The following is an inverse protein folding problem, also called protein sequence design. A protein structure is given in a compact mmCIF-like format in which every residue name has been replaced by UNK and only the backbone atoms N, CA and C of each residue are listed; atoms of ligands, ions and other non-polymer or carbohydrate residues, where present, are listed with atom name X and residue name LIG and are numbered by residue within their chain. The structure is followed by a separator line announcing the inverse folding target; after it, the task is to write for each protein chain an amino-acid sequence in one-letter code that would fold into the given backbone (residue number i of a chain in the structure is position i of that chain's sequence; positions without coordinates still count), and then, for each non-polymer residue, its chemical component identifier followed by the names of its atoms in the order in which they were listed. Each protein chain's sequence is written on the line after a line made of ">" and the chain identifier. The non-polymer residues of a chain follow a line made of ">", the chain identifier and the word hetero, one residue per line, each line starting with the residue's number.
data_IF_112771498215
#
_entry.id   IF_112771498215
#
_cell.length_a   1.000
_cell.length_b   1.000
_cell.length_c   1.000
_cell.angle_alpha   90.00
_cell.angle_beta   90.00
_cell.angle_gamma   90.00
#
_symmetry.space_group_name_H-M   'P 1'
#
loop_
_entity.id
_entity.type
_entity.pdbx_description
1 polymer ?
#
# COMPACT_ATOMS: atom_id res chain seq x y z
N UNK A 1 45.96 -30.35 39.12
CA UNK A 1 45.60 -30.23 40.51
C UNK A 1 43.92 -30.95 40.77
N UNK A 2 44.30 -31.79 42.03
CA UNK A 2 42.81 -32.54 42.11
C UNK A 2 41.59 -33.04 42.04
N UNK A 3 40.74 -33.87 41.41
CA UNK A 3 40.51 -34.48 42.33
C UNK A 3 38.94 -34.15 42.31
N UNK A 4 37.15 -34.63 41.94
CA UNK A 4 36.24 -35.77 42.08
C UNK A 4 35.30 -36.01 41.30
N UNK A 5 35.28 -36.91 41.11
CA UNK A 5 34.04 -37.72 40.91
C UNK A 5 32.69 -37.88 41.91
N UNK A 6 31.54 -37.82 41.57
CA UNK A 6 30.18 -38.50 42.23
C UNK A 6 29.20 -37.75 41.84
N UNK A 7 28.71 -38.60 40.75
CA UNK A 7 27.27 -39.69 40.86
C UNK A 7 26.00 -38.95 40.87
N UNK A 8 24.91 -39.05 39.83
CA UNK A 8 23.73 -39.35 40.27
C UNK A 8 23.11 -39.52 41.45
N UNK A 9 21.95 -38.89 40.92
CA UNK A 9 20.55 -39.28 41.66
C UNK A 9 19.18 -38.42 41.41
N UNK A 10 18.45 -39.17 40.90
CA UNK A 10 16.91 -38.81 40.15
C UNK A 10 16.26 -37.86 41.33
N UNK A 11 15.13 -37.59 40.85
CA UNK A 11 13.93 -36.48 41.41
C UNK A 11 12.89 -37.02 41.99
N UNK A 12 12.68 -36.40 42.78
CA UNK A 12 11.59 -35.94 44.18
C UNK A 12 11.33 -34.66 44.60
N UNK A 13 9.92 -34.54 44.27
CA UNK A 13 8.24 -34.95 44.20
C UNK A 13 7.60 -34.28 45.52
N UNK A 14 6.23 -34.56 45.49
CA UNK A 14 5.10 -34.03 46.54
C UNK A 14 5.03 -32.43 46.22
N UNK A 15 3.65 -32.06 46.02
CA UNK A 15 2.44 -32.35 45.83
C UNK A 15 0.93 -31.86 46.07
N UNK A 16 0.30 -31.51 45.79
CA UNK A 16 -0.90 -30.89 46.14
C UNK A 16 -1.92 -30.65 44.83
N UNK A 17 -2.71 -32.31 44.41
CA UNK A 17 -4.14 -32.05 44.53
C UNK A 17 -4.98 -32.07 45.73
N UNK A 18 -5.76 -31.22 46.00
CA UNK A 18 -7.03 -31.19 45.36
C UNK A 18 -8.17 -30.17 46.15
N UNK A 19 -9.15 -29.61 45.06
CA UNK A 19 -10.18 -28.57 45.78
C UNK A 19 -11.32 -28.12 44.70
N UNK A 20 -11.97 -29.38 44.73
CA UNK A 20 -13.00 -28.53 42.84
C UNK A 20 -14.11 -28.11 43.84
N UNK A 21 -14.47 -27.20 42.82
CA UNK A 21 -15.50 -26.68 43.13
C UNK A 21 -16.00 -26.26 41.64
N UNK A 22 -17.30 -26.55 41.68
CA UNK A 22 -18.53 -26.64 40.52
C UNK A 22 -19.05 -25.12 40.43
N UNK A 23 -19.38 -24.87 39.17
CA UNK A 23 -20.45 -24.15 38.59
C UNK A 23 -19.71 -22.68 37.96
N UNK A 24 -20.27 -22.44 37.19
CA UNK A 24 -21.48 -22.84 36.07
C UNK A 24 -21.47 -22.14 34.35
N UNK A 25 -21.89 -23.60 33.97
CA UNK A 25 -22.32 -23.56 32.56
C UNK A 25 -23.12 -21.94 32.01
N UNK A 26 -21.90 -21.01 32.12
CA UNK A 26 -22.56 -20.00 31.23
C UNK A 26 -22.36 -19.93 30.13
N UNK A 27 -23.82 -19.45 29.34
CA UNK A 27 -23.74 -19.47 27.86
C UNK A 27 -23.37 -17.99 27.28
N UNK A 28 -21.75 -17.59 27.90
CA UNK A 28 -21.24 -16.68 27.67
C UNK A 28 -19.78 -16.97 26.95
N UNK A 29 -19.56 -17.92 26.45
CA UNK A 29 -18.31 -18.47 25.29
C UNK A 29 -18.68 -18.35 24.10
N UNK A 30 -20.10 -18.84 23.97
CA UNK A 30 -20.56 -18.34 22.60
C UNK A 30 -20.52 -16.64 21.76
N UNK A 31 -20.61 -16.09 22.87
CA UNK A 31 -20.58 -14.49 22.79
C UNK A 31 -19.32 -13.74 22.93
N UNK A 32 -18.56 -14.39 23.59
CA UNK A 32 -17.05 -13.99 23.59
C UNK A 32 -16.23 -14.54 21.98
N UNK A 33 -16.76 -15.78 21.62
CA UNK A 33 -16.01 -16.44 20.35
C UNK A 33 -16.79 -15.60 19.82
N UNK A 34 -18.11 -14.85 19.28
CA UNK A 34 -18.90 -14.01 18.30
C UNK A 34 -18.17 -12.85 18.29
N UNK A 35 -17.62 -12.06 19.33
CA UNK A 35 -17.17 -10.81 19.44
C UNK A 35 -14.89 -10.79 19.31
N UNK A 36 -15.04 -12.06 19.20
CA UNK A 36 -13.79 -12.36 18.90
C UNK A 36 -13.79 -12.32 17.04
N UNK A 37 -14.71 -13.17 16.55
CA UNK A 37 -14.70 -13.38 15.31
C UNK A 37 -15.24 -11.85 14.49
N UNK A 38 -15.58 -11.11 14.76
CA UNK A 38 -16.40 -9.79 14.94
C UNK A 38 -15.43 -9.01 14.78
N UNK A 39 -14.52 -9.03 15.43
CA UNK A 39 -13.16 -7.96 15.68
C UNK A 39 -12.32 -8.20 14.35
N UNK A 40 -12.09 -9.93 14.36
CA UNK A 40 -11.32 -9.95 12.95
C UNK A 40 -11.94 -9.62 11.80
N UNK A 41 -13.13 -9.95 11.46
CA UNK A 41 -13.86 -9.47 10.05
C UNK A 41 -13.67 -7.79 10.16
N UNK A 42 -14.09 -7.03 10.64
CA UNK A 42 -13.70 -5.80 11.25
C UNK A 42 -12.23 -4.99 10.79
N UNK A 43 -10.98 -6.25 11.09
CA UNK A 43 -10.11 -5.68 10.56
C UNK A 43 -9.13 -6.13 9.22
N UNK A 44 -10.86 -6.84 8.62
CA UNK A 44 -10.17 -7.18 7.20
C UNK A 44 -9.76 -8.75 7.22
N UNK A 45 -10.10 -9.64 8.25
CA UNK A 45 -10.52 -10.98 8.36
C UNK A 45 -9.35 -11.53 7.26
N UNK A 46 -8.18 -11.92 8.35
CA UNK A 46 -6.96 -12.80 7.60
C UNK A 46 -5.91 -12.34 7.60
N UNK A 47 -4.75 -11.55 8.07
CA UNK A 47 -3.63 -11.13 7.39
C UNK A 47 -3.32 -11.98 6.14
N UNK A 48 -2.54 -11.65 5.18
CA UNK A 48 -1.76 -12.76 4.48
C UNK A 48 -0.89 -13.37 4.49
N UNK A 49 -1.01 -14.64 4.19
CA UNK A 49 -0.20 -15.66 4.52
C UNK A 49 0.89 -15.59 4.70
N UNK A 50 1.49 -15.96 5.60
CA UNK A 50 3.24 -16.62 5.74
C UNK A 50 4.22 -16.40 4.78
N UNK A 51 3.66 -17.41 4.07
CA UNK A 51 3.70 -17.44 2.30
C UNK A 51 3.92 -16.01 1.75
N UNK A 52 2.58 -15.74 1.45
CA UNK A 52 2.24 -14.36 0.75
C UNK A 52 3.52 -13.37 1.18
N UNK A 53 3.85 -12.67 2.84
CA UNK A 53 4.55 -12.06 3.63
C UNK A 53 6.41 -12.70 2.67
N UNK A 54 6.65 -14.15 2.63
CA UNK A 54 8.36 -14.33 1.93
C UNK A 54 7.62 -14.17 0.45
N UNK A 55 6.96 -14.22 -0.26
CA UNK A 55 7.25 -14.54 -1.33
C UNK A 55 7.48 -12.89 -2.02
N UNK A 56 6.81 -11.34 -1.29
CA UNK A 56 6.51 -10.39 -1.66
C UNK A 56 8.13 -10.15 -1.65
N UNK A 57 8.92 -10.79 -1.19
CA UNK A 57 10.60 -10.28 -1.09
C UNK A 57 11.34 -11.30 -1.45
N UNK A 58 10.71 -12.19 -1.70
CA UNK A 58 11.81 -13.62 -2.68
C UNK A 58 12.18 -12.42 -4.21
N UNK A 59 13.49 -12.46 -4.39
CA UNK A 59 14.02 -12.10 -5.40
C UNK A 59 13.41 -12.66 -7.20
N UNK A 60 13.15 -13.84 -6.84
CA UNK A 60 12.59 -14.33 -8.24
C UNK A 60 11.17 -14.01 -8.52
N UNK A 61 10.25 -12.86 -7.27
CA UNK A 61 8.57 -12.35 -7.89
C UNK A 61 9.00 -11.04 -8.04
N UNK A 62 10.60 -10.40 -7.85
CA UNK A 62 10.72 -8.87 -7.91
C UNK A 62 10.72 -8.53 -9.59
N UNK A 63 11.04 -9.86 -10.28
CA UNK A 63 11.04 -8.98 -11.49
C UNK A 63 9.60 -9.35 -12.25
N UNK A 64 8.61 -9.79 -11.55
CA UNK A 64 7.24 -10.15 -12.03
C UNK A 64 6.36 -8.95 -11.99
N UNK A 65 6.73 -7.97 -11.47
CA UNK A 65 5.84 -6.55 -11.60
C UNK A 65 6.02 -5.53 -13.04
N UNK A 66 4.71 -6.60 -13.69
CA UNK A 66 4.41 -6.00 -14.82
C UNK A 66 3.06 -4.86 -14.38
N UNK A 67 3.12 -3.76 -14.57
CA UNK A 67 2.20 -2.62 -14.43
C UNK A 67 0.89 -2.64 -15.16
N UNK A 68 1.13 -3.22 -16.58
CA UNK A 68 0.53 -3.41 -17.37
C UNK A 68 -0.77 -4.77 -17.04
N UNK A 69 -0.05 -5.87 -16.06
CA UNK A 69 -1.12 -6.87 -15.97
C UNK A 69 -1.91 -6.56 -14.59
N UNK A 70 -1.01 -5.57 -13.78
CA UNK A 70 -1.59 -5.45 -12.77
C UNK A 70 -2.82 -4.21 -12.76
N UNK A 71 -3.16 -3.47 -13.64
CA UNK A 71 -3.80 -2.96 -13.81
C UNK A 71 -5.13 -3.36 -14.49
N UNK A 72 -5.04 -4.36 -15.53
CA UNK A 72 -5.77 -5.49 -15.87
C UNK A 72 -6.43 -6.40 -14.65
N UNK A 73 -5.70 -6.97 -13.94
CA UNK A 73 -6.72 -7.26 -12.92
C UNK A 73 -7.25 -6.98 -12.01
N UNK A 74 -6.75 -5.34 -11.92
CA UNK A 74 -7.88 -4.20 -11.15
C UNK A 74 -9.28 -3.68 -11.67
N UNK A 75 -8.99 -3.80 -13.42
CA UNK A 75 -9.88 -3.38 -14.16
C UNK A 75 -11.13 -4.33 -14.16
N UNK A 76 -10.63 -5.91 -14.05
CA UNK A 76 -11.10 -6.99 -14.35
C UNK A 76 -12.15 -6.87 -12.88
N UNK A 77 -11.47 -6.82 -11.75
CA UNK A 77 -11.94 -6.69 -10.33
C UNK A 77 -13.34 -5.99 -10.38
N UNK A 78 -13.00 -4.78 -10.73
CA UNK A 78 -13.76 -3.74 -10.38
C UNK A 78 -14.95 -3.93 -11.27
N UNK A 79 -15.18 -3.79 -12.97
CA UNK A 79 -16.17 -4.50 -13.63
C UNK A 79 -16.66 -5.86 -13.04
N UNK A 80 -16.52 -6.88 -12.83
CA UNK A 80 -17.23 -7.84 -11.98
C UNK A 80 -17.64 -7.77 -10.56
N UNK A 81 -17.37 -6.37 -9.95
CA UNK A 81 -18.06 -5.82 -8.68
C UNK A 81 -19.83 -5.32 -9.63
N UNK A 82 -19.24 -4.27 -10.42
CA UNK A 82 -19.99 -3.27 -11.23
C UNK A 82 -21.42 -4.72 -11.83
N UNK A 83 -21.05 -6.01 -12.70
CA UNK A 83 -21.56 -6.49 -13.35
C UNK A 83 -22.54 -7.19 -11.80
N UNK A 84 -22.08 -7.72 -11.10
CA UNK A 84 -22.77 -8.32 -9.52
C UNK A 84 -23.33 -7.21 -9.03
N UNK A 85 -23.19 -6.04 -8.88
CA UNK A 85 -24.31 -4.78 -8.30
C UNK A 85 -25.59 -4.43 -9.45
N UNK A 86 -25.09 -4.51 -10.90
CA UNK A 86 -26.03 -4.52 -11.89
C UNK A 86 -27.41 -5.62 -11.86
N UNK A 87 -26.41 -6.83 -11.65
CA UNK A 87 -27.45 -8.18 -11.59
C UNK A 87 -28.23 -7.93 -10.11
N UNK A 88 -27.70 -7.78 -9.04
CA UNK A 88 -28.72 -7.19 -7.73
C UNK A 88 -29.62 -6.30 -8.22
N UNK A 89 -29.54 -5.08 -8.36
CA UNK A 89 -30.62 -4.52 -9.00
C UNK A 89 -31.74 -4.35 -10.20
N UNK A 90 -31.02 -5.42 -11.13
CA UNK A 90 -32.20 -6.38 -11.92
C UNK A 90 -33.36 -7.40 -11.17
N UNK A 91 -32.69 -7.72 -10.29
CA UNK A 91 -33.16 -8.57 -8.92
C UNK A 91 -34.55 -8.19 -8.32
N UNK A 92 -33.68 -7.07 -7.99
CA UNK A 92 -34.77 -6.32 -6.97
C UNK A 92 -35.75 -5.85 -7.71
N UNK A 93 -35.76 -5.20 -9.02
CA UNK A 93 -36.44 -4.41 -9.93
C UNK A 93 -37.45 -5.72 -10.86
N UNK A 94 -36.38 -7.08 -10.68
CA UNK A 94 -37.70 -8.31 -11.24
C UNK A 94 -38.94 -8.69 -10.03
N UNK A 95 -38.35 -8.81 -8.78
CA UNK A 95 -39.21 -8.72 -7.58
C UNK A 95 -40.13 -7.76 -7.11
N UNK A 96 -40.17 -6.76 -7.53
CA UNK A 96 -41.08 -5.20 -7.57
C UNK A 96 -41.78 -5.10 -8.49
N UNK A 97 -41.77 -5.62 -9.92
CA UNK A 97 -42.44 -6.35 -11.48
C UNK A 97 -43.47 -7.53 -11.25
N UNK A 98 -43.39 -8.33 -10.35
CA UNK A 98 -44.38 -9.44 -9.99
C UNK A 98 -45.22 -8.99 -9.18
N UNK A 99 -46.89 -8.72 -9.80
CA UNK A 99 -47.93 -8.05 -8.59
C UNK A 99 -48.88 -9.51 -8.18
N UNK A 100 -48.05 -10.24 -8.21
CA UNK A 100 -48.79 -11.91 -7.86
C UNK A 100 -48.35 -12.53 -6.20
N UNK A 101 -47.41 -11.75 -5.79
CA UNK A 101 -46.95 -12.73 -4.53
C UNK A 101 -47.33 -11.84 -3.19
N UNK A 102 -49.01 -11.15 -3.27
CA UNK A 102 -49.34 -11.42 -1.80
C UNK A 102 -49.77 -12.46 -1.05
N UNK A 103 -48.89 -12.27 0.34
CA UNK A 103 -48.76 -13.15 1.05
C UNK A 103 -49.22 -11.88 2.91
N UNK A 104 -50.05 -12.19 3.48
CA UNK A 104 -50.33 -11.52 4.23
C UNK A 104 -50.30 -12.47 5.72
N UNK A 105 -49.24 -11.76 7.04
CA UNK A 105 -49.48 -12.39 8.06
C UNK A 105 -48.56 -11.38 8.83
N UNK A 106 -49.56 -11.20 9.75
CA UNK A 106 -49.27 -9.68 10.39
C UNK A 106 -48.71 -9.63 12.21
N UNK A 107 -48.01 -8.92 12.48
CA UNK A 107 -47.69 -8.48 13.94
C UNK A 107 -45.89 -8.86 14.32
N UNK A 108 -45.20 -7.54 14.48
CA UNK A 108 -44.85 -6.99 15.32
C UNK A 108 -44.60 -5.65 15.07
N UNK A 109 -45.02 -4.78 16.39
CA UNK A 109 -44.39 -3.69 17.01
C UNK A 109 -44.07 -2.28 16.29
N UNK A 110 -44.96 -1.43 16.11
CA UNK A 110 -44.45 -0.03 16.22
C UNK A 110 -43.07 0.21 17.57
N UNK A 111 -42.37 0.73 17.45
CA UNK A 111 -41.30 1.32 18.00
C UNK A 111 -40.00 1.85 16.82
N UNK A 112 -40.15 2.96 15.83
CA UNK A 112 -39.15 3.45 15.83
C UNK A 112 -39.70 5.18 15.59
N UNK A 113 -40.55 5.70 16.84
CA UNK A 113 -40.86 7.04 17.20
C UNK A 113 -39.67 7.61 17.98
N UNK A 114 -38.26 7.35 17.73
CA UNK A 114 -37.10 8.44 18.75
C UNK A 114 -35.95 8.14 17.64
N UNK A 115 -35.27 9.79 18.43
CA UNK A 115 -33.74 9.76 17.66
C UNK A 115 -33.58 10.27 15.89
N UNK A 116 -34.28 11.47 16.59
CA UNK A 116 -33.80 11.61 14.83
C UNK A 116 -33.27 13.51 15.24
N UNK A 117 -32.58 13.51 16.24
CA UNK A 117 -31.75 14.50 16.33
C UNK A 117 -30.00 13.82 16.83
N UNK A 118 -29.12 14.53 16.08
CA UNK A 118 -27.48 14.45 16.02
C UNK A 118 -27.21 13.74 15.32
N UNK A 119 -26.77 14.07 14.03
CA UNK A 119 -26.13 13.77 13.24
C UNK A 119 -25.61 15.19 11.80
N UNK A 120 -25.30 16.19 12.37
CA UNK A 120 -25.21 17.30 12.07
C UNK A 120 -23.13 17.43 12.03
N UNK A 121 -23.04 17.45 12.70
CA UNK A 121 -21.37 17.20 13.38
C UNK A 121 -20.46 16.41 12.75
N UNK A 122 -20.47 15.47 11.73
CA UNK A 122 -19.96 14.19 10.47
C UNK A 122 -19.51 14.65 9.39
N UNK A 123 -20.28 15.89 8.97
CA UNK A 123 -20.43 16.53 7.04
C UNK A 123 -19.16 17.22 7.15
N UNK A 124 -18.50 18.04 8.46
CA UNK A 124 -17.56 19.20 8.11
C UNK A 124 -16.38 18.54 8.03
N UNK A 125 -16.31 16.94 8.87
CA UNK A 125 -14.52 16.61 9.03
C UNK A 125 -14.13 15.78 7.08
N UNK A 126 -15.48 15.05 6.45
CA UNK A 126 -14.87 14.40 5.49
C UNK A 126 -14.56 15.36 4.31
N UNK A 127 -15.17 16.68 3.95
CA UNK A 127 -15.02 18.11 3.14
C UNK A 127 -13.59 18.54 3.74
N UNK A 128 -13.20 18.40 5.01
CA UNK A 128 -11.95 18.98 5.24
C UNK A 128 -11.37 17.99 5.18
N UNK A 129 -11.49 16.59 5.21
CA UNK A 129 -10.35 15.28 4.68
C UNK A 129 -9.97 15.74 3.42
N UNK A 130 -10.67 15.76 2.56
CA UNK A 130 -10.34 15.66 1.04
C UNK A 130 -9.59 16.87 0.80
N UNK A 131 -10.11 18.30 1.17
CA UNK A 131 -9.49 19.71 1.35
C UNK A 131 -7.72 19.58 1.68
N UNK A 132 -7.64 18.60 2.23
CA UNK A 132 -6.08 18.40 3.04
C UNK A 132 -5.48 17.81 2.27
N UNK A 133 -6.45 16.10 1.59
CA UNK A 133 -5.15 15.67 0.72
C UNK A 133 -5.00 16.10 -0.76
N UNK A 134 -6.30 17.08 -1.26
CA UNK A 134 -5.82 17.09 -2.34
C UNK A 134 -4.62 18.47 -2.04
N UNK A 135 -4.13 19.15 -1.11
CA UNK A 135 -3.72 19.90 -0.76
C UNK A 135 -2.41 19.30 -0.53
N UNK A 136 -1.99 18.53 -0.12
CA UNK A 136 -0.82 17.06 0.28
C UNK A 136 -0.22 17.00 -1.05
N UNK A 137 -1.12 15.89 -2.21
CA UNK A 137 -1.25 16.14 -3.40
C UNK A 137 -0.34 16.83 -4.42
N UNK A 138 -0.59 18.18 -4.35
CA UNK A 138 -0.85 19.47 -5.40
C UNK A 138 0.89 20.31 -4.59
N UNK A 139 1.31 19.73 -3.22
CA UNK A 139 2.01 19.65 -2.73
C UNK A 139 3.35 19.01 -3.14
N UNK A 140 3.16 17.88 -3.29
CA UNK A 140 4.08 16.57 -3.47
C UNK A 140 4.34 16.86 -5.56
N UNK A 141 3.29 17.46 -5.77
CA UNK A 141 3.65 17.76 -7.29
C UNK A 141 4.71 18.82 -7.54
N UNK A 142 4.32 19.95 -6.82
CA UNK A 142 5.59 20.77 -6.69
C UNK A 142 6.23 20.65 -6.79
N UNK A 143 6.69 19.86 -5.39
CA UNK A 143 8.44 19.71 -5.18
C UNK A 143 8.67 18.28 -6.09
N UNK A 144 7.85 17.52 -6.05
CA UNK A 144 8.31 15.96 -7.68
C UNK A 144 9.33 17.61 -9.14
N UNK A 145 8.07 18.56 -9.09
CA UNK A 145 8.97 19.45 -10.29
C UNK A 145 9.50 20.40 -10.12
N UNK A 146 9.64 20.75 -9.19
CA UNK A 146 10.90 21.57 -8.89
C UNK A 146 12.48 20.64 -8.70
N UNK A 147 12.90 19.21 -8.32
CA UNK A 147 13.17 18.51 -8.12
C UNK A 147 14.00 17.96 -10.24
N UNK A 148 12.67 17.87 -10.66
CA UNK A 148 12.89 17.56 -11.73
C UNK A 148 13.47 18.61 -12.94
N UNK A 149 13.00 19.96 -12.27
CA UNK A 149 13.71 21.45 -13.13
C UNK A 149 14.91 21.53 -12.80
N UNK A 150 15.48 21.27 -11.38
CA UNK A 150 16.72 21.40 -11.25
C UNK A 150 17.69 20.45 -11.75
N UNK A 151 17.36 19.70 -12.07
CA UNK A 151 17.84 18.47 -12.55
C UNK A 151 18.22 18.53 -14.15
N UNK A 152 17.21 19.04 -14.54
CA UNK A 152 17.49 19.74 -15.88
C UNK A 152 17.84 20.47 -16.19
N UNK A 153 18.19 21.96 -15.78
CA UNK A 153 18.98 22.52 -15.79
C UNK A 153 20.67 22.44 -15.24
N UNK A 154 20.34 21.66 -14.36
CA UNK A 154 22.21 20.90 -14.15
C UNK A 154 22.73 20.24 -15.43
N UNK A 155 21.95 19.25 -15.99
CA UNK A 155 21.99 18.70 -16.93
C UNK A 155 22.34 19.30 -18.57
N UNK A 156 21.40 20.68 -18.54
CA UNK A 156 21.56 21.45 -19.87
C UNK A 156 22.69 22.44 -19.97
N UNK A 157 23.05 22.59 -18.15
CA UNK A 157 24.56 23.12 -18.00
C UNK A 157 25.85 22.47 -18.58
N UNK A 158 25.74 21.15 -17.88
CA UNK A 158 26.46 20.06 -18.67
C UNK A 158 26.91 19.79 -20.13
N UNK A 159 25.61 19.91 -20.55
CA UNK A 159 25.41 19.27 -22.05
C UNK A 159 26.14 20.89 -22.69
N UNK A 160 25.51 22.03 -22.50
CA UNK A 160 25.94 23.19 -22.92
C UNK A 160 27.31 23.66 -23.02
N UNK A 161 27.94 23.60 -21.54
CA UNK A 161 29.99 23.31 -21.44
C UNK A 161 30.29 22.05 -22.52
N UNK A 162 29.87 21.20 -23.00
CA UNK A 162 30.29 19.91 -23.61
C UNK A 162 30.52 20.16 -25.11
N UNK A 163 29.24 20.95 -25.66
CA UNK A 163 28.89 21.45 -26.63
C UNK A 163 29.90 22.49 -27.29
N UNK A 164 30.21 23.78 -26.31
CA UNK A 164 30.86 24.57 -26.56
C UNK A 164 32.43 24.02 -26.90
N UNK A 165 32.63 23.45 -25.95
CA UNK A 165 33.70 22.62 -25.88
C UNK A 165 34.54 22.03 -27.15
N UNK A 166 33.52 21.23 -27.50
CA UNK A 166 33.03 20.46 -28.99
C UNK A 166 32.89 22.10 -30.65
N UNK A 167 32.33 22.41 -29.93
CA UNK A 167 32.35 23.97 -30.92
C UNK A 167 33.64 24.32 -31.32
N UNK A 168 34.16 24.32 -29.94
CA UNK A 168 35.62 25.20 -30.36
C UNK A 168 36.54 23.85 -30.96
N UNK A 169 36.78 22.80 -30.37
CA UNK A 169 37.52 21.88 -31.11
C UNK A 169 37.61 21.61 -32.52
N UNK A 170 36.24 21.60 -32.98
CA UNK A 170 35.56 21.49 -34.30
C UNK A 170 35.84 22.74 -35.12
N UNK A 171 36.36 23.93 -34.82
CA UNK A 171 36.62 24.71 -35.79
C UNK A 171 37.61 24.32 -36.68
N UNK A 172 36.78 24.71 -38.02
CA UNK A 172 38.10 24.85 -38.99
C UNK A 172 38.58 25.56 -39.82
N UNK A 173 39.81 25.62 -40.24
CA UNK A 173 40.79 26.37 -40.92
C UNK A 173 39.70 26.58 -42.58
N UNK A 174 39.96 28.00 -43.58
CA UNK A 174 39.52 28.08 -44.68
C UNK A 174 39.81 27.05 -45.69
N UNK A 175 40.32 25.99 -45.35
CA UNK A 175 40.75 24.72 -46.01
C UNK A 175 40.09 23.44 -45.44
N UNK A 176 39.21 23.51 -44.21
CA UNK A 176 38.39 23.10 -43.60
C UNK A 176 38.88 21.81 -42.46
N UNK A 177 40.30 21.85 -42.19
CA UNK A 177 40.91 21.29 -40.89
C UNK A 177 40.92 21.59 -39.72
N UNK A 178 40.49 21.06 -38.94
CA UNK A 178 40.74 21.79 -37.17
C UNK A 178 41.62 22.56 -36.90
N UNK A 179 41.80 23.48 -36.77
CA UNK A 179 41.96 24.86 -36.09
C UNK A 179 42.71 24.18 -34.77
N UNK A 180 44.62 23.87 -35.14
CA UNK A 180 45.17 23.58 -34.19
C UNK A 180 45.13 24.58 -32.94
N UNK A 181 45.38 26.05 -32.81
CA UNK A 181 45.14 26.15 -31.73
C UNK A 181 43.97 25.63 -30.16
N UNK A 182 43.00 25.35 -30.87
CA UNK A 182 42.39 24.87 -29.90
C UNK A 182 42.07 23.29 -29.27
N UNK A 183 42.58 23.11 -30.44
CA UNK A 183 42.89 21.15 -29.93
C UNK A 183 44.58 21.19 -29.26
N UNK A 184 45.80 22.16 -29.20
CA UNK A 184 46.50 21.82 -28.54
C UNK A 184 46.07 22.06 -27.53
N UNK A 185 45.37 23.49 -27.01
CA UNK A 185 44.60 23.80 -25.75
C UNK A 185 44.18 23.19 -24.76
N UNK A 186 43.48 22.32 -25.37
CA UNK A 186 42.52 21.03 -25.02
C UNK A 186 43.45 19.93 -24.65
N UNK A 187 44.57 19.91 -25.47
CA UNK A 187 45.09 18.55 -24.64
C UNK A 187 46.40 18.89 -24.00
N UNK A 188 46.28 20.51 -23.81
CA UNK A 188 47.29 20.39 -22.36
C UNK A 188 46.59 20.65 -21.59
N UNK A 189 45.45 21.02 -21.45
CA UNK A 189 44.85 20.95 -20.19
C UNK A 189 44.43 19.86 -19.91
N UNK A 190 44.20 19.21 -20.86
CA UNK A 190 43.92 17.68 -20.19
C UNK A 190 45.34 16.86 -19.68
N UNK A 191 46.55 17.13 -19.98
CA UNK A 191 47.67 16.71 -19.36
C UNK A 191 47.68 17.87 -17.61
N UNK A 192 47.36 19.01 -17.86
CA UNK A 192 47.74 19.76 -16.57
C UNK A 192 46.59 19.66 -15.49
N UNK A 193 45.58 19.07 -15.81
CA UNK A 193 44.65 19.66 -15.11
C UNK A 193 44.34 17.82 -14.23
N UNK A 194 45.14 16.82 -14.61
CA UNK A 194 45.53 15.50 -13.96
C UNK A 194 46.52 15.96 -12.78
N UNK A 195 46.47 16.67 -12.08
CA UNK A 195 46.97 16.57 -10.77
C UNK A 195 45.84 17.13 -9.86
#
# INVERSE_FOLDING_TARGET
>A
MKGRAYKDEEPHGKGGRFGGSSKPVTNNGKAAMKKKKKNIMRLGGGGLSLEAFANIKSTSNRNQYNPALIKKQREFYKNAKYVSKYKKSLKHLSEQNDPLAVKPSEEMDESNKRNKKNKKSGSSSLRELYEKKHEEDERARKEREAIIQAKKGEREKTEARRKAERAKMFKKTRSGQPVMKYRIEHLLQRVQGLN
#
